data_IF_483739658993
#
_entry.id   IF_483739658993
#
_cell.length_a   1.000
_cell.length_b   1.000
_cell.length_c   1.000
_cell.angle_alpha   90.00
_cell.angle_beta   90.00
_cell.angle_gamma   90.00
#
_symmetry.space_group_name_H-M   'P 1'
#
loop_
_entity.id
_entity.type
_entity.pdbx_description
1 polymer ?
#
# COMPACT_ATOMS: atom_id res chain seq x y z
N UNK A 1 -26.63 -28.69 -8.63
CA UNK A 1 -26.15 -29.16 -7.32
C UNK A 1 -27.47 -29.22 -6.68
N UNK A 2 -28.12 -29.81 -5.22
CA UNK A 2 -28.75 -29.87 -4.33
C UNK A 2 -28.17 -28.68 -3.16
N UNK A 3 -29.47 -28.29 -2.91
CA UNK A 3 -29.09 -26.75 -1.84
C UNK A 3 -29.67 -27.14 -0.79
N UNK A 4 -28.99 -27.31 0.50
CA UNK A 4 -29.46 -27.51 1.62
C UNK A 4 -29.16 -26.42 2.92
N UNK A 5 -30.45 -26.49 3.44
CA UNK A 5 -30.61 -25.60 4.98
C UNK A 5 -29.22 -25.87 6.06
N UNK A 6 -28.74 -24.99 6.98
CA UNK A 6 -28.25 -25.13 7.84
C UNK A 6 -28.14 -26.16 8.76
N UNK A 7 -29.53 -26.30 9.26
CA UNK A 7 -29.86 -27.38 9.94
C UNK A 7 -29.80 -28.88 9.08
N UNK A 8 -30.53 -29.17 7.96
CA UNK A 8 -30.17 -30.11 7.01
C UNK A 8 -28.38 -30.50 6.65
N UNK A 9 -27.57 -29.71 6.12
CA UNK A 9 -26.26 -29.52 6.23
C UNK A 9 -25.45 -30.06 7.44
N UNK A 10 -26.18 -29.59 8.83
CA UNK A 10 -25.79 -30.14 9.71
C UNK A 10 -26.20 -31.77 10.00
N UNK A 11 -27.21 -31.87 10.16
CA UNK A 11 -27.43 -33.47 10.23
C UNK A 11 -27.02 -34.34 8.91
N UNK A 12 -26.26 -33.83 7.83
CA UNK A 12 -25.49 -34.80 6.81
C UNK A 12 -24.25 -34.64 6.55
N UNK A 13 -23.73 -33.86 8.34
CA UNK A 13 -22.27 -33.62 8.98
C UNK A 13 -21.38 -33.13 7.33
N UNK A 14 -22.08 -32.15 6.91
CA UNK A 14 -21.92 -30.84 5.70
C UNK A 14 -20.97 -29.98 6.23
N UNK A 15 -21.28 -29.59 7.47
CA UNK A 15 -20.82 -28.18 8.83
C UNK A 15 -20.87 -28.53 9.85
N UNK A 16 -19.40 -28.60 10.06
CA UNK A 16 -19.61 -29.02 11.97
C UNK A 16 -20.22 -27.66 12.77
N UNK A 17 -20.33 -26.62 12.49
CA UNK A 17 -21.37 -25.64 13.69
C UNK A 17 -22.06 -24.98 13.02
N UNK A 18 -23.07 -24.44 13.37
CA UNK A 18 -24.23 -23.57 13.37
C UNK A 18 -24.13 -22.39 14.01
N UNK A 19 -24.16 -21.26 13.45
CA UNK A 19 -23.35 -19.59 14.08
C UNK A 19 -23.53 -18.67 13.67
N UNK A 20 -23.38 -17.53 13.87
CA UNK A 20 -23.07 -16.30 13.25
C UNK A 20 -21.59 -15.94 12.90
N UNK A 21 -21.16 -15.01 12.46
CA UNK A 21 -19.61 -14.11 11.92
C UNK A 21 -18.63 -14.30 13.32
N UNK A 22 -19.25 -13.90 14.58
CA UNK A 22 -18.61 -13.34 15.71
C UNK A 22 -18.08 -14.85 16.12
N UNK A 23 -19.09 -15.56 16.41
CA UNK A 23 -19.14 -16.79 17.06
C UNK A 23 -17.41 -17.96 16.16
N UNK A 24 -17.89 -17.24 14.47
CA UNK A 24 -16.69 -17.87 14.31
C UNK A 24 -15.29 -17.61 14.56
N UNK A 25 -15.25 -16.56 14.48
CA UNK A 25 -14.28 -15.84 15.14
C UNK A 25 -13.68 -16.69 16.72
N UNK A 26 -14.33 -15.89 17.45
CA UNK A 26 -14.27 -16.45 18.43
C UNK A 26 -13.58 -17.95 18.37
N UNK A 27 -14.20 -18.74 17.78
CA UNK A 27 -14.16 -20.35 17.89
C UNK A 27 -12.36 -20.51 17.01
N UNK A 28 -12.17 -19.73 16.24
CA UNK A 28 -10.76 -19.98 15.57
C UNK A 28 -9.81 -19.30 16.25
N UNK A 29 -9.92 -18.13 17.20
CA UNK A 29 -9.15 -17.62 18.14
C UNK A 29 -8.85 -18.38 18.94
N UNK A 30 -9.98 -19.17 20.04
CA UNK A 30 -9.88 -19.79 21.10
C UNK A 30 -8.87 -21.18 20.30
N UNK A 31 -9.06 -22.01 19.06
CA UNK A 31 -8.41 -22.70 18.67
C UNK A 31 -7.12 -22.47 18.76
N UNK A 32 -6.51 -21.32 18.34
CA UNK A 32 -4.89 -21.33 18.54
C UNK A 32 -4.56 -20.47 19.81
N UNK A 33 -5.41 -20.37 20.97
CA UNK A 33 -4.96 -19.46 21.91
C UNK A 33 -4.51 -18.79 21.76
N UNK A 34 -5.07 -17.36 21.29
CA UNK A 34 -4.93 -16.52 20.93
C UNK A 34 -5.70 -15.25 21.63
N UNK A 35 -4.84 -14.33 22.80
CA UNK A 35 -5.89 -13.78 23.57
C UNK A 35 -5.98 -12.46 23.07
N UNK A 36 -5.13 -11.13 22.44
CA UNK A 36 -5.39 -10.20 21.63
C UNK A 36 -5.04 -10.42 20.12
N UNK A 37 -6.19 -10.04 19.10
CA UNK A 37 -5.90 -10.12 18.47
C UNK A 37 -7.27 -8.87 17.69
N UNK A 38 -6.57 -8.59 16.12
CA UNK A 38 -7.08 -7.50 15.29
C UNK A 38 -8.15 -7.66 14.30
N UNK A 39 -9.69 -7.70 14.53
CA UNK A 39 -10.56 -7.86 12.86
C UNK A 39 -9.86 -5.98 12.27
N UNK A 40 -9.64 -6.80 10.47
CA UNK A 40 -9.06 -5.72 9.89
C UNK A 40 -10.41 -6.15 8.74
N UNK A 41 -11.48 -5.56 8.15
CA UNK A 41 -11.72 -5.42 6.98
C UNK A 41 -10.72 -5.26 5.45
N UNK A 42 -10.43 -5.69 5.15
CA UNK A 42 -9.80 -5.82 3.82
C UNK A 42 -10.56 -5.58 2.76
N UNK A 43 -10.12 -4.73 2.09
CA UNK A 43 -11.01 -4.26 0.89
C UNK A 43 -10.93 -5.48 0.07
N UNK A 44 -11.99 -5.63 -1.60
CA UNK A 44 -11.97 -6.86 -2.24
C UNK A 44 -10.54 -6.79 -3.14
N UNK A 45 -9.75 -7.87 -3.15
CA UNK A 45 -8.94 -8.15 -3.90
C UNK A 45 -9.06 -7.20 -5.26
N UNK A 46 -8.33 -6.42 -5.75
CA UNK A 46 -9.27 -6.01 -7.11
C UNK A 46 -8.68 -7.13 -8.15
N UNK A 47 -9.46 -7.26 -9.43
CA UNK A 47 -9.05 -7.86 -10.17
C UNK A 47 -7.84 -7.47 -11.42
N UNK A 48 -7.45 -8.57 -12.09
CA UNK A 48 -6.34 -8.07 -12.88
C UNK A 48 -6.92 -6.86 -14.12
N UNK A 49 -7.90 -6.99 -14.54
CA UNK A 49 -8.23 -6.53 -15.97
C UNK A 49 -8.56 -4.87 -14.91
N UNK A 50 -8.84 -4.67 -13.60
CA UNK A 50 -8.75 -3.70 -12.72
C UNK A 50 -7.89 -2.99 -12.25
N UNK A 51 -6.37 -3.79 -12.14
CA UNK A 51 -5.34 -2.99 -11.62
C UNK A 51 -4.77 -2.55 -12.92
N UNK A 52 -5.04 -3.22 -14.18
CA UNK A 52 -4.41 -3.06 -15.47
C UNK A 52 -4.88 -1.93 -16.06
N UNK A 53 -6.49 -0.99 -15.60
CA UNK A 53 -7.36 0.02 -15.80
C UNK A 53 -6.90 1.35 -15.01
N UNK A 54 -6.88 0.70 -13.94
CA UNK A 54 -5.88 1.76 -12.43
C UNK A 54 -4.53 2.41 -12.77
N UNK A 55 -3.97 1.77 -13.47
CA UNK A 55 -2.50 1.71 -13.73
C UNK A 55 -2.58 3.04 -15.27
N UNK A 56 -3.43 2.33 -16.31
CA UNK A 56 -3.50 3.56 -17.33
C UNK A 56 -4.40 4.57 -17.43
N UNK A 57 -5.31 4.60 -16.66
CA UNK A 57 -6.34 6.06 -15.80
C UNK A 57 -5.26 6.77 -14.75
N UNK A 58 -4.06 6.78 -14.33
CA UNK A 58 -3.44 7.81 -13.52
C UNK A 58 -3.87 7.64 -12.27
N UNK A 59 -5.00 7.40 -11.99
CA UNK A 59 -6.32 7.98 -10.60
C UNK A 59 -5.99 7.02 -9.69
N UNK A 60 -5.10 5.74 -9.88
CA UNK A 60 -4.58 5.56 -8.78
C UNK A 60 -3.80 5.46 -7.98
N UNK A 61 -4.32 6.39 -6.79
CA UNK A 61 -3.40 6.74 -5.65
C UNK A 61 -3.08 5.36 -5.01
N UNK A 62 -2.49 4.60 -5.37
CA UNK A 62 -1.53 3.34 -4.38
C UNK A 62 -0.46 3.59 -3.31
N UNK A 63 -1.04 3.84 -1.98
CA UNK A 63 -0.21 4.20 -1.28
C UNK A 63 1.38 3.62 -1.02
N UNK A 64 1.73 2.84 -2.20
CA UNK A 64 3.10 2.33 -2.95
C UNK A 64 3.38 3.37 -4.01
N UNK A 65 2.34 4.34 -4.59
CA UNK A 65 3.07 5.15 -5.61
C UNK A 65 3.43 6.36 -5.45
N UNK A 66 5.16 6.32 -5.28
CA UNK A 66 6.28 7.29 -4.42
C UNK A 66 5.44 8.49 -5.93
N UNK A 67 4.39 9.79 -6.01
CA UNK A 67 4.04 10.39 -6.68
C UNK A 67 4.77 11.69 -6.55
N UNK A 68 5.82 11.80 -7.59
CA UNK A 68 7.15 12.70 -7.50
C UNK A 68 6.95 14.28 -7.20
N UNK A 69 5.97 14.62 -7.29
CA UNK A 69 5.26 15.74 -6.59
C UNK A 69 5.37 15.98 -5.21
N UNK A 70 5.44 14.90 -4.18
CA UNK A 70 4.82 15.23 -3.06
C UNK A 70 6.34 15.44 -2.10
N UNK A 71 7.46 15.01 -2.83
CA UNK A 71 8.25 15.09 -1.83
C UNK A 71 9.19 16.01 -2.47
N UNK A 72 9.35 16.69 -3.24
CA UNK A 72 9.81 18.46 -3.39
C UNK A 72 8.83 19.20 -2.55
N UNK A 73 7.78 18.93 -1.64
CA UNK A 73 7.08 20.07 -1.26
C UNK A 73 7.66 20.15 0.29
N UNK A 74 8.36 19.48 1.19
CA UNK A 74 8.50 19.50 2.26
C UNK A 74 9.78 20.14 2.26
N UNK A 75 11.34 19.51 1.19
CA UNK A 75 12.15 20.12 1.32
C UNK A 75 12.32 21.52 0.74
N UNK A 76 11.61 21.72 -0.56
CA UNK A 76 11.47 23.46 -0.96
C UNK A 76 10.84 24.33 -0.08
N UNK A 77 10.33 24.12 1.72
CA UNK A 77 10.25 24.97 2.58
C UNK A 77 11.60 25.33 3.40
N UNK A 78 12.63 24.48 2.76
CA UNK A 78 14.04 25.19 3.13
C UNK A 78 14.79 26.23 2.50
N UNK A 79 14.66 27.84 3.78
CA UNK A 79 15.12 28.92 2.98
C UNK A 79 16.33 28.95 1.91
N UNK A 80 17.55 28.21 2.16
CA UNK A 80 18.65 28.13 1.56
C UNK A 80 18.36 26.98 0.42
N UNK A 81 17.51 25.70 0.27
CA UNK A 81 17.86 25.04 -0.42
C UNK A 81 16.99 24.95 -1.59
N UNK A 82 15.67 25.68 -1.55
CA UNK A 82 15.18 26.16 -2.65
C UNK A 82 15.70 27.16 -3.73
N UNK A 83 16.76 28.43 -3.54
CA UNK A 83 17.48 28.99 -4.43
C UNK A 83 17.86 28.51 -4.69
N UNK A 84 19.00 27.21 -4.13
CA UNK A 84 20.74 26.69 -4.64
C UNK A 84 19.48 25.60 -5.79
N UNK A 85 18.38 25.25 -5.44
CA UNK A 85 17.44 23.83 -6.42
C UNK A 85 17.37 24.91 -7.97
N UNK A 86 16.76 26.27 -7.48
CA UNK A 86 16.82 26.65 -8.97
C UNK A 86 17.97 27.24 -9.54
N UNK A 87 18.73 27.38 -8.81
CA UNK A 87 20.38 27.63 -9.66
C UNK A 87 20.92 26.54 -10.07
N UNK A 88 21.11 25.40 -9.54
CA UNK A 88 21.19 23.99 -10.25
C UNK A 88 20.36 23.47 -11.32
N UNK A 89 18.88 23.58 -11.38
CA UNK A 89 18.27 23.95 -12.40
C UNK A 89 18.73 24.22 -13.54
N UNK A 90 19.07 25.55 -13.57
CA UNK A 90 19.57 26.30 -14.76
C UNK A 90 21.08 26.24 -15.27
N UNK A 91 22.08 25.91 -14.13
CA UNK A 91 23.20 25.81 -14.70
C UNK A 91 23.57 24.33 -15.30
N UNK A 92 23.19 23.51 -14.32
CA UNK A 92 23.43 21.56 -14.72
C UNK A 92 21.69 20.88 -14.74
N UNK A 93 20.92 20.46 -15.76
CA UNK A 93 19.83 19.88 -14.96
C UNK A 93 19.66 18.61 -14.74
N UNK A 94 21.01 17.78 -15.23
CA UNK A 94 21.30 16.02 -14.83
C UNK A 94 21.11 16.42 -13.36
N UNK A 95 22.29 16.95 -12.81
CA UNK A 95 22.66 17.09 -10.84
C UNK A 95 21.29 17.89 -10.50
N UNK A 96 20.72 18.33 -10.82
CA UNK A 96 19.49 19.15 -10.26
C UNK A 96 18.71 17.82 -9.99
N UNK A 97 18.35 17.09 -10.65
CA UNK A 97 17.12 15.99 -10.81
C UNK A 97 17.70 15.24 -10.18
N UNK A 98 18.81 14.80 -10.14
CA UNK A 98 19.63 13.40 -9.28
C UNK A 98 19.48 14.04 -7.98
N UNK A 99 19.73 15.42 -7.69
CA UNK A 99 19.56 15.61 -6.27
C UNK A 99 18.37 15.69 -5.56
N UNK A 100 17.43 16.12 -6.56
CA UNK A 100 16.12 16.30 -6.19
C UNK A 100 15.50 14.64 -5.72
N UNK A 101 15.66 14.27 -6.61
CA UNK A 101 15.76 12.10 -6.45
C UNK A 101 16.03 11.82 -4.93
N UNK A 102 17.38 12.07 -4.42
CA UNK A 102 17.82 11.69 -3.31
C UNK A 102 17.20 12.37 -2.12
N UNK A 103 16.86 13.82 -2.42
CA UNK A 103 16.09 14.11 -0.86
C UNK A 103 14.20 13.43 -0.98
N UNK A 104 14.12 12.93 -1.94
CA UNK A 104 12.69 12.32 -1.75
C UNK A 104 12.90 11.20 -1.29
N UNK A 105 14.03 10.84 -1.46
CA UNK A 105 14.03 8.93 -0.78
C UNK A 105 14.82 9.07 0.55
N UNK A 106 15.49 10.22 1.23
CA UNK A 106 15.58 10.51 2.34
C UNK A 106 14.24 10.82 3.40
N UNK A 107 13.21 11.76 2.31
CA UNK A 107 12.31 12.11 2.84
C UNK A 107 10.88 11.08 3.44
N UNK A 108 10.63 9.67 1.92
CA UNK A 108 10.18 8.36 2.60
C UNK A 108 10.69 7.78 3.75
N UNK A 109 12.00 7.69 4.21
CA UNK A 109 12.99 6.93 4.70
C UNK A 109 12.42 7.10 6.92
N UNK A 110 12.01 8.89 6.40
CA UNK A 110 11.74 9.45 7.50
C UNK A 110 10.02 9.56 7.80
N UNK A 111 9.26 9.18 6.79
CA UNK A 111 7.92 9.23 6.97
C UNK A 111 7.19 7.84 7.24
N UNK A 112 8.01 6.41 6.56
CA UNK A 112 7.35 5.28 6.13
C UNK A 112 8.31 4.38 6.98
N UNK A 113 7.55 3.77 8.06
CA UNK A 113 8.69 3.03 9.12
C UNK A 113 9.08 1.38 8.17
N UNK A 114 8.73 1.00 7.25
CA UNK A 114 9.21 -0.10 6.14
C UNK A 114 9.06 0.14 4.57
N UNK A 115 10.14 0.07 4.16
CA UNK A 115 10.11 0.85 2.55
C UNK A 115 10.70 -0.43 1.92
N UNK A 116 10.42 -0.64 0.80
CA UNK A 116 10.89 -1.07 -0.29
C UNK A 116 11.26 -0.53 -1.35
N UNK A 117 12.59 -0.56 -1.49
CA UNK A 117 13.72 0.26 -2.65
C UNK A 117 14.41 -0.46 -3.47
N UNK A 118 14.02 -0.35 -4.75
CA UNK A 118 15.39 -0.63 -5.72
C UNK A 118 16.65 -0.24 -5.01
N UNK A 119 17.43 -1.08 -5.90
CA UNK A 119 18.81 -0.68 -5.83
C UNK A 119 19.47 0.35 -6.65
N UNK A 120 18.86 0.45 -7.59
CA UNK A 120 19.46 1.33 -8.75
C UNK A 120 18.38 2.37 -9.20
N UNK A 121 18.29 3.61 -9.62
CA UNK A 121 17.53 4.11 -10.43
C UNK A 121 17.81 3.62 -12.17
N UNK A 122 16.56 3.75 -13.02
CA UNK A 122 16.26 3.33 -13.88
C UNK A 122 16.04 4.30 -14.90
N UNK A 123 17.15 5.34 -14.95
CA UNK A 123 16.46 6.16 -15.75
C UNK A 123 16.07 5.90 -16.95
N UNK A 124 15.09 5.64 -17.88
CA UNK A 124 14.75 5.76 -18.61
C UNK A 124 15.00 6.66 -19.83
N UNK A 125 15.81 6.46 -20.53
CA UNK A 125 16.27 8.00 -21.38
C UNK A 125 15.50 7.70 -22.48
#
# INVERSE_FOLDING_TARGET
GRVYTGKQAMDLGLVDQIGGLQQAIDYAAAKVSLKDYEIRVLPEPKDFFTLLMDQYSGEGEQPTDVTLSGATSLFAGHPTLAPLLDLLRKTEPQRAQALTQALQRIELLQKENVILMMPFDMALQ
#
